data_IF_100371906023
#
_entry.id   IF_100371906023
#
_cell.length_a   1.000
_cell.length_b   1.000
_cell.length_c   1.000
_cell.angle_alpha   90.00
_cell.angle_beta   90.00
_cell.angle_gamma   90.00
#
_symmetry.space_group_name_H-M   'P 1'
#
loop_
_entity.id
_entity.type
_entity.pdbx_description
1 polymer ?
#
# COMPACT_ATOMS: atom_id res chain seq x y z
N UNK A 1 -5.90 2.04 18.42
CA UNK A 1 -4.99 1.82 17.12
C UNK A 1 -4.60 3.13 16.72
N UNK A 2 -3.94 3.65 16.25
CA UNK A 2 -3.89 4.60 15.10
C UNK A 2 -3.00 4.05 14.29
N UNK A 3 -3.48 4.88 12.89
CA UNK A 3 -2.39 4.78 11.50
C UNK A 3 -2.60 5.66 10.68
N UNK A 4 -1.50 6.15 10.40
CA UNK A 4 -0.72 6.90 10.00
C UNK A 4 -0.53 6.85 8.27
N UNK A 5 -0.49 7.83 6.79
CA UNK A 5 -0.14 7.22 6.10
C UNK A 5 0.58 8.70 5.28
N UNK A 6 1.35 8.57 4.86
CA UNK A 6 2.38 9.40 3.76
C UNK A 6 2.47 8.70 2.93
N UNK A 7 2.73 9.47 1.55
CA UNK A 7 3.00 9.91 0.08
C UNK A 7 4.13 10.23 -0.06
N UNK A 8 5.17 9.52 -0.29
CA UNK A 8 6.82 9.91 -0.86
C UNK A 8 7.04 9.89 -2.76
N UNK A 9 7.01 10.59 -3.10
CA UNK A 9 7.72 10.64 -5.07
C UNK A 9 9.11 9.74 -4.78
N UNK A 10 9.17 9.12 -5.84
CA UNK A 10 10.48 8.65 -5.90
C UNK A 10 11.20 9.21 -7.07
N UNK A 11 12.19 10.02 -6.59
CA UNK A 11 13.40 10.63 -7.81
C UNK A 11 14.52 9.76 -8.09
N UNK A 12 14.44 10.10 -9.12
CA UNK A 12 15.75 9.59 -9.95
C UNK A 12 16.91 10.47 -10.27
N UNK A 13 17.51 10.39 -9.08
CA UNK A 13 18.58 11.53 -9.38
C UNK A 13 20.31 11.34 -10.39
N UNK A 14 20.52 11.70 -11.49
CA UNK A 14 21.95 11.50 -11.89
C UNK A 14 22.83 10.94 -11.23
N UNK A 15 23.22 11.77 -10.45
CA UNK A 15 24.41 12.16 -9.59
C UNK A 15 24.43 11.08 -8.10
N UNK A 16 23.08 10.78 -8.14
CA UNK A 16 22.78 10.38 -6.27
C UNK A 16 22.09 9.26 -6.34
N UNK A 17 21.67 8.39 -7.31
CA UNK A 17 20.70 7.41 -7.48
C UNK A 17 18.77 7.48 -7.18
N UNK A 18 18.33 6.94 -6.23
CA UNK A 18 16.74 7.50 -5.96
C UNK A 18 16.53 7.79 -4.84
N UNK A 19 15.70 8.78 -4.61
CA UNK A 19 15.37 9.44 -3.55
C UNK A 19 14.26 9.97 -3.09
N UNK A 20 13.68 9.41 -2.33
CA UNK A 20 12.32 9.29 -1.85
C UNK A 20 12.35 11.15 -1.77
N UNK A 21 11.11 12.01 -2.00
CA UNK A 21 10.71 13.02 -1.39
C UNK A 21 9.46 12.84 -0.73
N UNK A 22 8.66 13.88 0.31
CA UNK A 22 7.51 14.36 0.56
C UNK A 22 6.53 14.63 -0.84
N UNK A 23 5.50 13.83 -1.01
CA UNK A 23 4.93 14.20 -2.67
C UNK A 23 4.24 15.39 -2.00
N UNK A 24 4.59 16.63 -2.53
CA UNK A 24 4.07 18.35 -2.96
C UNK A 24 2.77 18.26 -3.95
N UNK A 25 3.08 18.09 -4.68
CA UNK A 25 2.73 17.53 -6.37
C UNK A 25 2.99 16.34 -6.59
N UNK A 26 1.86 15.48 -7.62
CA UNK A 26 1.79 13.82 -8.45
C UNK A 26 1.26 14.52 -9.75
N UNK A 27 2.45 14.20 -10.47
CA UNK A 27 2.17 14.23 -12.15
C UNK A 27 2.11 12.50 -12.41
N UNK A 28 1.71 12.91 -13.56
CA UNK A 28 1.08 11.49 -14.36
C UNK A 28 2.43 10.79 -14.26
N UNK A 29 2.68 9.57 -13.94
CA UNK A 29 4.14 8.84 -14.30
C UNK A 29 4.84 9.44 -13.02
N UNK A 30 4.58 9.99 -12.01
CA UNK A 30 5.17 10.04 -11.44
C UNK A 30 5.50 8.37 -10.66
N UNK A 31 6.50 7.79 -9.82
CA UNK A 31 6.92 6.45 -9.07
C UNK A 31 6.11 7.52 -7.58
N UNK A 32 5.62 6.41 -6.80
CA UNK A 32 5.19 7.19 -5.84
C UNK A 32 5.56 5.84 -4.92
N UNK A 33 6.03 6.15 -3.16
CA UNK A 33 6.11 5.15 -1.97
C UNK A 33 4.93 5.51 -1.03
N UNK A 34 3.95 4.65 -1.26
CA UNK A 34 3.31 5.39 0.66
C UNK A 34 3.48 4.64 1.24
N UNK A 35 4.03 4.92 2.59
CA UNK A 35 4.13 4.69 3.98
C UNK A 35 3.41 4.35 4.35
N UNK A 36 2.62 3.38 5.55
CA UNK A 36 1.50 3.17 6.47
C UNK A 36 2.22 2.70 7.40
N UNK A 37 2.37 3.87 8.47
CA UNK A 37 2.62 3.68 10.14
C UNK A 37 1.32 3.18 10.82
N UNK A 38 2.03 2.39 12.01
CA UNK A 38 0.82 1.86 12.77
C UNK A 38 1.49 1.93 14.22
N UNK A 39 0.39 2.34 15.19
CA UNK A 39 0.45 1.86 16.31
C UNK A 39 -0.41 1.56 17.60
N UNK A 40 -0.57 0.38 18.24
CA UNK A 40 -1.14 -0.08 18.81
C UNK A 40 -0.56 -0.31 20.50
N UNK A 41 -1.23 0.35 21.48
CA UNK A 41 -0.58 0.22 22.56
C UNK A 41 -1.43 -0.66 23.81
N UNK A 42 -2.58 -1.39 23.06
CA UNK A 42 -3.11 -2.24 23.80
C UNK A 42 -3.76 -3.09 23.31
N UNK A 43 -4.14 -4.17 23.75
CA UNK A 43 -5.08 -5.73 23.31
C UNK A 43 -3.53 -6.68 22.55
N UNK A 44 -4.53 -7.69 22.57
CA UNK A 44 -3.93 -9.23 22.08
C UNK A 44 -4.39 -9.51 20.74
N UNK A 45 -3.24 -10.42 20.26
CA UNK A 45 -3.40 -10.87 18.77
C UNK A 45 -2.79 -10.23 17.74
N UNK A 46 -3.30 -10.94 16.42
CA UNK A 46 -2.82 -10.08 14.98
C UNK A 46 -3.86 -9.11 14.89
N UNK A 47 -4.24 -8.61 14.24
CA UNK A 47 -4.76 -7.58 13.23
C UNK A 47 -4.74 -7.36 11.79
N UNK A 48 -5.79 -6.79 11.00
CA UNK A 48 -5.97 -6.44 9.41
C UNK A 48 -5.23 -4.73 9.64
N UNK A 49 -4.42 -4.45 8.87
CA UNK A 49 -4.03 -3.36 8.31
C UNK A 49 -4.89 -2.70 6.89
N UNK A 50 -5.72 -2.03 6.32
CA UNK A 50 -6.02 -1.53 5.37
C UNK A 50 -6.02 -0.50 4.95
N UNK A 51 -5.81 -0.02 3.57
CA UNK A 51 -5.54 1.45 3.08
C UNK A 51 -6.33 1.73 1.57
N UNK A 52 -7.07 2.49 1.76
CA UNK A 52 -7.75 2.51 0.15
C UNK A 52 -6.24 3.17 -0.53
N UNK A 53 -6.44 2.96 -1.64
CA UNK A 53 -5.92 3.53 -2.96
C UNK A 53 -6.25 4.51 -3.36
N UNK A 54 -5.23 5.82 -3.28
CA UNK A 54 -5.90 7.30 -3.70
C UNK A 54 -6.43 6.66 -5.15
N UNK A 55 -7.58 7.46 -5.70
CA UNK A 55 -7.87 6.97 -7.36
C UNK A 55 -6.80 7.54 -8.70
N UNK A 56 -6.23 8.30 -8.27
CA UNK A 56 -4.75 8.93 -9.20
C UNK A 56 -3.81 7.95 -9.17
N UNK A 57 -4.01 6.59 -8.10
CA UNK A 57 -2.59 6.10 -8.45
C UNK A 57 -2.88 4.47 -9.14
N UNK A 58 -2.17 4.01 -9.85
CA UNK A 58 -2.40 2.71 -10.15
C UNK A 58 -0.92 1.74 -9.20
N UNK A 59 -1.77 0.70 -9.16
CA UNK A 59 -0.99 -0.23 -7.68
C UNK A 59 0.45 -0.61 -8.53
N UNK A 60 1.44 -0.96 -8.16
CA UNK A 60 2.54 -1.70 -8.55
C UNK A 60 2.87 -3.02 -8.31
N UNK A 61 3.33 -2.94 -6.57
CA UNK A 61 4.02 -4.02 -5.85
C UNK A 61 4.06 -3.63 -4.81
N UNK A 62 3.62 -4.60 -3.39
CA UNK A 62 4.29 -4.21 -2.31
C UNK A 62 5.75 -5.26 -2.11
N UNK A 63 6.82 -4.99 -1.20
CA UNK A 63 7.61 -5.43 -0.83
C UNK A 63 7.17 -6.83 0.05
N UNK A 64 6.12 -6.98 0.47
CA UNK A 64 5.53 -8.12 1.89
C UNK A 64 4.63 -8.79 1.18
N UNK A 65 4.65 -9.95 1.24
CA UNK A 65 4.28 -11.59 1.02
C UNK A 65 2.60 -11.27 2.00
N UNK A 66 2.32 -10.73 2.34
CA UNK A 66 1.41 -10.57 3.29
C UNK A 66 -0.03 -9.43 2.87
N UNK A 67 0.43 -9.94 1.63
CA UNK A 67 -0.33 -8.33 1.18
C UNK A 67 -1.29 -9.26 0.05
N UNK A 68 -2.61 -8.23 0.35
CA UNK A 68 -3.78 -8.79 -0.57
C UNK A 68 -4.42 -7.21 -0.92
N UNK A 69 -5.12 -7.45 -2.20
CA UNK A 69 -5.56 -6.34 -2.98
C UNK A 69 -7.08 -6.22 -2.96
N UNK A 70 -7.76 -5.42 -3.00
CA UNK A 70 -8.88 -5.30 -3.83
C UNK A 70 -9.39 -4.69 -4.85
N UNK A 71 -10.29 -5.01 -5.36
CA UNK A 71 -10.78 -4.59 -7.07
C UNK A 71 -12.24 -4.17 -6.45
N UNK A 72 -12.84 -4.03 -5.30
CA UNK A 72 -13.84 -4.16 -5.17
C UNK A 72 -14.86 -3.19 -3.98
N UNK A 73 -13.58 -1.86 -3.60
CA UNK A 73 -14.10 -1.58 -2.43
C UNK A 73 -14.04 -2.14 -1.47
N UNK A 74 -12.48 -3.46 -1.21
CA UNK A 74 -12.56 -3.87 0.24
C UNK A 74 -13.73 -4.84 0.35
N UNK A 75 -14.50 -5.49 -0.61
CA UNK A 75 -15.40 -6.79 -0.41
C UNK A 75 -14.82 -8.20 -0.88
N UNK A 76 -13.87 -7.67 -1.43
CA UNK A 76 -13.03 -9.20 -1.88
C UNK A 76 -11.60 -8.96 -1.76
N UNK A 77 -10.74 -10.12 -1.38
CA UNK A 77 -9.31 -9.72 -1.35
C UNK A 77 -8.83 -11.09 -1.74
N UNK A 78 -7.39 -10.52 -2.63
CA UNK A 78 -6.97 -11.48 -2.87
C UNK A 78 -5.50 -11.28 -3.60
N UNK A 79 -4.15 -12.21 -3.55
CA UNK A 79 -3.25 -11.70 -4.47
C UNK A 79 -3.83 -10.96 -6.16
N UNK A 80 -3.14 -10.01 -6.51
CA UNK A 80 -4.06 -9.31 -7.87
C UNK A 80 -3.86 -10.22 -8.80
N UNK A 81 -3.37 -11.12 -9.31
CA UNK A 81 -3.68 -12.20 -10.44
C UNK A 81 -4.36 -12.79 -10.12
N UNK A 82 -4.69 -13.60 -9.12
CA UNK A 82 -6.08 -13.98 -8.51
C UNK A 82 -7.85 -12.96 -8.84
N UNK A 83 -7.42 -11.78 -8.73
CA UNK A 83 -8.48 -11.17 -9.03
C UNK A 83 -8.99 -10.67 -10.12
N UNK A 84 -10.43 -10.92 -10.73
CA UNK A 84 -11.17 -10.41 -11.46
C UNK A 84 -11.80 -9.34 -11.34
N UNK A 85 -12.46 -8.26 -12.41
CA UNK A 85 -13.28 -7.35 -12.43
C UNK A 85 -14.47 -7.35 -13.97
N UNK A 86 -15.49 -7.37 -13.71
CA UNK A 86 -16.40 -7.52 -15.05
C UNK A 86 -15.52 -8.73 -15.79
N UNK A 87 -15.90 -9.73 -15.14
CA UNK A 87 -15.00 -11.25 -16.03
C UNK A 87 -13.33 -11.25 -16.84
N UNK A 88 -12.65 -10.31 -16.94
CA UNK A 88 -11.54 -9.86 -16.97
C UNK A 88 -10.50 -10.16 -15.75
N UNK A 89 -9.41 -10.98 -16.03
CA UNK A 89 -8.40 -10.60 -15.26
C UNK A 89 -8.35 -9.21 -14.61
N UNK A 90 -8.51 -8.66 -13.02
CA UNK A 90 -7.62 -7.46 -13.13
C UNK A 90 -6.76 -6.78 -13.26
N UNK A 91 -6.14 -5.78 -13.42
CA UNK A 91 -4.78 -5.11 -13.55
C UNK A 91 -4.59 -4.06 -11.95
N UNK A 92 -3.42 -3.46 -12.40
CA UNK A 92 -3.12 -2.62 -11.11
C UNK A 92 -3.72 -1.55 -11.14
N UNK A 93 -4.28 -0.66 -12.19
CA UNK A 93 -5.43 0.24 -12.20
C UNK A 93 -6.58 -0.28 -11.59
N UNK A 94 -7.13 -1.34 -11.53
CA UNK A 94 -8.24 -2.06 -10.59
C UNK A 94 -8.28 -1.97 -9.39
N UNK A 95 -7.33 -1.87 -8.80
CA UNK A 95 -6.81 -2.10 -7.68
C UNK A 95 -7.71 -0.77 -6.74
N UNK A 96 -8.69 -0.91 -5.98
CA UNK A 96 -9.22 0.09 -4.73
C UNK A 96 -8.35 0.55 -3.54
N UNK A 97 -8.35 -1.05 -2.78
CA UNK A 97 -7.31 -0.89 -1.60
C UNK A 97 -6.22 -2.12 -1.90
N UNK A 98 -5.47 -1.86 -0.48
CA UNK A 98 -4.42 -2.92 -0.23
C UNK A 98 -4.54 -3.13 1.49
N UNK A 99 -4.38 -4.54 1.39
CA UNK A 99 -4.43 -5.17 3.01
C UNK A 99 -3.09 -5.60 3.68
N UNK A 100 -3.12 -5.50 4.44
CA UNK A 100 -1.95 -6.43 5.50
C UNK A 100 -2.73 -6.98 6.70
N UNK A 101 -2.13 -8.29 6.60
CA UNK A 101 -2.20 -9.08 8.14
C UNK A 101 -1.06 -9.08 8.70
N UNK A 102 -1.05 -8.42 9.77
CA UNK A 102 -0.20 -8.24 10.81
C UNK A 102 -0.01 -9.36 12.11
N UNK A 103 0.74 -10.09 11.84
CA UNK A 103 0.77 -11.44 12.94
C UNK A 103 0.46 -10.84 14.69
N UNK A 104 0.39 -12.04 15.97
CA UNK A 104 0.66 -11.31 16.72
C UNK A 104 1.49 -10.89 17.36
N UNK A 105 2.90 -11.95 16.92
CA UNK A 105 4.46 -11.89 16.87
C UNK A 105 4.63 -10.35 16.59
N UNK A 106 4.21 -9.72 15.73
CA UNK A 106 4.66 -8.25 15.16
C UNK A 106 3.93 -7.32 15.87
N UNK A 107 2.77 -7.32 15.90
CA UNK A 107 1.50 -6.80 16.80
C UNK A 107 2.12 -6.24 18.26
N UNK A 108 2.79 -6.80 18.81
CA UNK A 108 3.34 -6.86 19.96
C UNK A 108 4.41 -6.43 20.38
N UNK A 109 5.17 -5.84 19.05
CA UNK A 109 5.92 -5.06 19.08
C UNK A 109 5.45 -2.97 19.52
N UNK A 110 4.05 -3.24 18.96
CA UNK A 110 3.41 -2.16 19.65
C UNK A 110 3.09 -1.01 18.54
N UNK A 111 4.07 -0.84 17.94
CA UNK A 111 4.68 -0.26 16.59
C UNK A 111 4.77 -1.11 15.55
N UNK A 112 4.67 -0.35 14.21
CA UNK A 112 5.55 -0.81 12.74
C UNK A 112 4.92 0.27 11.59
N UNK A 113 5.70 -0.12 10.55
CA UNK A 113 5.70 0.44 9.14
C UNK A 113 5.63 -0.64 8.04
N UNK A 114 4.36 -0.07 6.84
CA UNK A 114 4.57 -0.84 5.72
C UNK A 114 4.77 0.13 4.77
N UNK A 115 5.74 -0.61 3.28
CA UNK A 115 5.77 0.72 2.29
C UNK A 115 5.17 -0.40 0.88
N UNK A 116 4.53 0.13 0.37
CA UNK A 116 3.94 -0.35 -1.17
C UNK A 116 4.07 1.01 -2.27
N UNK A 117 4.47 0.59 -3.26
CA UNK A 117 4.75 1.08 -4.92
C UNK A 117 3.61 1.52 -5.33
N UNK A 118 2.94 2.95 -6.14
CA UNK A 118 2.53 2.89 -7.03
C UNK A 118 2.69 3.78 -8.11
N UNK A 119 2.08 3.91 -9.33
CA UNK A 119 2.42 5.13 -10.06
C UNK A 119 1.50 5.58 -10.22
N UNK A 120 1.52 7.53 -10.91
CA UNK A 120 0.71 8.05 -10.83
C UNK A 120 -0.14 7.93 -12.46
N UNK A 121 -1.27 8.24 -12.82
CA UNK A 121 -2.19 8.28 -13.46
C UNK A 121 -2.96 9.17 -14.18
#
# INVERSE_FOLDING_TARGET
MTTDSAVFVERVDALNGRRLEPASMLARGDRVVTVVTWKRMRGTGGFVLTNPLPARLAYQRSASDMQEVSVDSGRSWGRLDTMRVDGRQATPEDVTHVRWRIPASYAALGQGRIAYAGVVR
#
